data_IF_706285076712
#
_entry.id   IF_706285076712
#
_cell.length_a   1.000
_cell.length_b   1.000
_cell.length_c   1.000
_cell.angle_alpha   90.00
_cell.angle_beta   90.00
_cell.angle_gamma   90.00
#
_symmetry.space_group_name_H-M   'P 1'
#
loop_
_entity.id
_entity.type
_entity.pdbx_description
1 polymer ?
#
# COMPACT_ATOMS: atom_id res chain seq x y z
N UNK A 1 0.37 28.30 9.23
CA UNK A 1 0.23 28.80 7.59
C UNK A 1 0.53 27.84 7.00
N UNK A 2 -0.70 27.15 6.00
CA UNK A 2 -0.42 26.91 4.62
C UNK A 2 0.72 27.07 4.19
N UNK A 3 1.53 25.77 3.66
CA UNK A 3 2.37 26.53 2.47
C UNK A 3 2.46 27.07 1.45
N UNK A 4 3.15 27.55 0.70
CA UNK A 4 3.06 27.89 -0.99
C UNK A 4 2.52 27.09 -1.47
N UNK A 5 3.00 25.72 -1.95
CA UNK A 5 2.88 24.20 -2.62
C UNK A 5 1.16 24.02 -2.07
N UNK A 6 0.89 23.94 -1.23
CA UNK A 6 -0.92 23.92 -0.41
C UNK A 6 -1.81 24.70 -1.12
N UNK A 7 -1.48 25.72 -1.07
CA UNK A 7 -1.78 27.37 -1.56
C UNK A 7 -2.09 26.96 -3.16
N UNK A 8 -1.09 26.86 -4.04
CA UNK A 8 -0.98 26.35 -5.17
C UNK A 8 -2.13 25.41 -5.44
N UNK A 9 -1.79 24.55 -4.85
CA UNK A 9 -2.63 22.90 -4.88
C UNK A 9 -4.57 23.54 -5.12
N UNK A 10 -4.99 24.39 -4.07
CA UNK A 10 -6.24 24.43 -3.25
C UNK A 10 -6.52 25.57 -4.40
N UNK A 11 -5.97 26.43 -4.64
CA UNK A 11 -6.47 26.97 -6.63
C UNK A 11 -6.93 25.84 -7.39
N UNK A 12 -6.19 24.96 -7.22
CA UNK A 12 -6.54 23.99 -8.69
C UNK A 12 -8.01 23.35 -8.17
N UNK A 13 -7.56 23.33 -6.91
CA UNK A 13 -8.78 22.25 -6.13
C UNK A 13 -10.00 23.25 -6.23
N UNK A 14 -10.25 24.51 -6.22
CA UNK A 14 -11.01 25.81 -6.55
C UNK A 14 -12.29 25.29 -7.89
N UNK A 15 -11.08 25.86 -8.62
CA UNK A 15 -11.42 25.29 -10.07
C UNK A 15 -12.46 24.25 -10.16
N UNK A 16 -11.70 22.70 -9.79
CA UNK A 16 -12.18 21.29 -10.16
C UNK A 16 -13.56 21.40 -9.43
N UNK A 17 -13.64 21.91 -8.22
CA UNK A 17 -14.88 22.67 -7.67
C UNK A 17 -15.51 22.89 -7.89
N UNK A 18 -15.58 23.84 -8.99
CA UNK A 18 -16.51 25.22 -9.60
C UNK A 18 -17.17 23.94 -10.63
N UNK A 19 -16.12 23.25 -11.26
CA UNK A 19 -16.43 22.32 -12.34
C UNK A 19 -18.13 21.28 -12.09
N UNK A 20 -17.12 20.56 -10.91
CA UNK A 20 -17.82 19.92 -10.33
C UNK A 20 -19.70 20.09 -10.32
N UNK A 21 -19.79 21.36 -9.82
CA UNK A 21 -20.82 22.10 -9.35
C UNK A 21 -21.95 22.29 -10.18
N UNK A 22 -21.52 21.92 -11.62
CA UNK A 22 -22.15 22.34 -12.40
C UNK A 22 -23.22 21.33 -12.97
N UNK A 23 -22.95 20.63 -11.93
CA UNK A 23 -23.56 19.08 -12.38
C UNK A 23 -24.30 18.61 -11.30
N UNK A 24 -25.76 17.75 -11.26
CA UNK A 24 -26.71 17.07 -10.39
C UNK A 24 -26.08 16.19 -10.40
N UNK A 25 -25.21 15.06 -11.59
CA UNK A 25 -24.97 13.84 -11.15
C UNK A 25 -23.59 13.57 -11.64
N UNK A 26 -22.61 12.73 -11.03
CA UNK A 26 -21.33 12.73 -11.63
C UNK A 26 -20.98 10.99 -11.96
N UNK A 27 -20.28 10.77 -12.36
CA UNK A 27 -19.81 9.11 -12.33
C UNK A 27 -18.21 9.20 -11.89
N UNK A 28 -17.91 8.48 -10.73
CA UNK A 28 -17.03 8.50 -9.69
C UNK A 28 -15.91 7.33 -10.81
N UNK A 29 -14.85 7.16 -10.79
CA UNK A 29 -13.68 6.11 -11.25
C UNK A 29 -12.92 6.59 -10.45
N UNK A 30 -12.56 5.11 -9.49
CA UNK A 30 -11.41 4.98 -8.22
C UNK A 30 -10.56 3.73 -8.18
N UNK A 31 -9.44 3.71 -7.73
CA UNK A 31 -8.61 2.79 -7.79
C UNK A 31 -8.63 1.58 -6.53
N UNK A 32 -8.72 0.30 -6.72
CA UNK A 32 -9.24 -0.60 -5.88
C UNK A 32 -8.13 -0.85 -4.44
N UNK A 33 -7.34 -0.07 -4.43
CA UNK A 33 -6.61 -0.48 -2.86
C UNK A 33 -7.23 0.73 -1.78
N UNK A 34 -6.25 0.95 -0.85
CA UNK A 34 -6.47 1.49 0.59
C UNK A 34 -6.35 3.21 -0.22
N UNK A 35 -5.59 3.33 -1.03
CA UNK A 35 -5.54 4.82 -1.62
C UNK A 35 -6.58 5.23 -2.17
N UNK A 36 -6.98 4.55 -3.00
CA UNK A 36 -8.45 4.56 -3.83
C UNK A 36 -9.55 4.36 -3.36
N UNK A 37 -9.76 3.10 -2.36
CA UNK A 37 -11.06 3.10 -1.64
C UNK A 37 -11.23 4.51 -0.77
N UNK A 38 -9.66 4.85 -0.05
CA UNK A 38 -10.25 6.26 0.64
C UNK A 38 -10.23 7.17 -0.30
N UNK A 39 -10.33 7.66 -1.08
CA UNK A 39 -9.95 8.80 -2.31
C UNK A 39 -11.57 8.85 -2.68
N UNK A 40 -12.33 7.34 -3.03
CA UNK A 40 -13.44 7.32 -3.74
C UNK A 40 -14.41 7.32 -2.38
N UNK A 41 -14.29 7.10 -1.17
CA UNK A 41 -15.04 7.55 0.29
C UNK A 41 -15.57 9.06 0.72
N UNK A 42 -13.98 9.72 0.18
CA UNK A 42 -13.76 11.24 0.56
C UNK A 42 -14.61 11.89 -0.46
N UNK A 43 -14.77 11.60 -1.88
CA UNK A 43 -15.24 12.58 -2.45
C UNK A 43 -16.74 12.10 -2.86
N UNK A 44 -17.14 11.20 -2.29
CA UNK A 44 -18.50 10.42 -2.05
C UNK A 44 -19.24 11.13 -1.12
N UNK A 45 -18.56 11.45 -0.07
CA UNK A 45 -19.36 12.20 1.44
C UNK A 45 -19.23 14.06 1.18
N UNK A 46 -18.26 14.06 0.44
CA UNK A 46 -18.16 15.65 -0.24
C UNK A 46 -19.40 16.07 -1.23
N UNK A 47 -19.77 15.00 -1.89
CA UNK A 47 -20.68 15.06 -2.97
C UNK A 47 -22.11 14.86 -2.72
N UNK A 48 -22.53 14.25 -1.65
CA UNK A 48 -23.42 14.12 -1.33
C UNK A 48 -24.02 15.04 -0.18
N UNK A 49 -22.58 16.43 0.43
CA UNK A 49 -22.91 16.85 1.35
C UNK A 49 -23.46 18.08 0.67
N UNK A 50 -22.87 18.22 -0.43
CA UNK A 50 -22.85 18.90 -1.29
C UNK A 50 -24.52 18.88 -2.60
N UNK A 51 -25.53 17.83 -2.08
CA UNK A 51 -26.16 17.53 -2.91
C UNK A 51 -26.19 16.99 -4.85
N UNK A 52 -25.07 16.69 -5.00
CA UNK A 52 -24.44 16.08 -5.59
C UNK A 52 -25.06 14.65 -6.03
N UNK A 53 -25.33 13.71 -6.96
CA UNK A 53 -25.94 12.55 -7.21
C UNK A 53 -24.46 12.25 -7.97
N UNK A 54 -24.24 10.32 -7.07
CA UNK A 54 -23.11 9.71 -8.11
C UNK A 54 -23.36 8.44 -7.87
N UNK A 55 -22.45 7.66 -8.98
CA UNK A 55 -22.25 6.67 -9.48
C UNK A 55 -20.89 6.60 -9.01
N UNK A 56 -20.38 5.16 -8.49
CA UNK A 56 -19.05 4.67 -7.87
C UNK A 56 -18.90 3.21 -9.33
N UNK A 57 -17.76 3.57 -9.35
CA UNK A 57 -16.91 2.40 -10.19
C UNK A 57 -15.87 2.01 -9.76
N UNK A 58 -15.25 1.31 -9.27
CA UNK A 58 -13.43 0.84 -8.72
C UNK A 58 -13.25 -0.53 -10.26
N UNK A 59 -12.19 0.19 -10.47
CA UNK A 59 -11.30 -0.17 -11.41
C UNK A 59 -9.54 -0.50 -11.17
N UNK A 60 -9.21 -1.63 -11.14
CA UNK A 60 -7.70 -2.55 -10.71
C UNK A 60 -6.42 -1.41 -11.39
N UNK A 61 -7.06 -0.96 -12.26
CA UNK A 61 -5.94 -0.01 -13.54
C UNK A 61 -6.94 0.56 -14.47
N UNK A 62 -6.77 2.08 -14.70
CA UNK A 62 -7.16 2.86 -16.03
C UNK A 62 -6.21 2.00 -17.10
N UNK A 63 -7.14 1.77 -18.28
CA UNK A 63 -6.29 1.69 -19.23
C UNK A 63 -7.31 2.20 -20.61
N UNK A 64 -6.50 2.45 -21.71
CA UNK A 64 -7.19 2.92 -22.82
C UNK A 64 -8.76 2.15 -22.90
N UNK A 65 -8.82 1.13 -22.99
CA UNK A 65 -10.39 0.77 -23.11
C UNK A 65 -11.52 1.09 -22.11
N UNK A 66 -11.11 0.98 -21.01
CA UNK A 66 -12.03 1.74 -20.20
C UNK A 66 -12.09 3.54 -20.11
N UNK A 67 -11.16 4.10 -20.49
CA UNK A 67 -11.25 5.40 -20.96
C UNK A 67 -12.37 5.72 -22.14
N UNK A 68 -12.40 4.43 -23.34
CA UNK A 68 -13.23 4.56 -23.97
C UNK A 68 -14.11 4.44 -24.16
N UNK A 69 -14.67 3.11 -23.72
CA UNK A 69 -15.62 2.82 -22.73
C UNK A 69 -16.63 3.74 -22.06
N UNK A 70 -16.31 4.56 -20.91
CA UNK A 70 -16.96 6.12 -20.57
C UNK A 70 -17.04 7.01 -20.94
N UNK A 71 -16.13 7.15 -22.33
CA UNK A 71 -16.55 8.22 -23.06
C UNK A 71 -17.58 7.40 -23.95
N UNK A 72 -17.93 6.27 -24.28
CA UNK A 72 -19.25 5.67 -25.15
C UNK A 72 -20.45 5.52 -24.33
N UNK A 73 -20.16 5.53 -22.83
CA UNK A 73 -21.43 5.91 -21.78
C UNK A 73 -22.43 7.38 -22.04
N UNK A 74 -21.45 8.38 -22.31
CA UNK A 74 -22.14 9.72 -22.38
C UNK A 74 -22.35 10.52 -21.13
N UNK A 75 -21.41 9.98 -20.15
CA UNK A 75 -21.16 10.83 -18.67
C UNK A 75 -21.54 12.16 -18.78
N UNK A 76 -22.07 13.23 -18.16
CA UNK A 76 -22.13 14.27 -17.99
C UNK A 76 -20.98 15.10 -17.34
N UNK A 77 -20.01 13.98 -16.54
CA UNK A 77 -18.96 14.61 -15.82
C UNK A 77 -18.47 12.92 -15.50
N UNK A 78 -17.27 12.62 -15.57
CA UNK A 78 -16.26 11.38 -15.25
C UNK A 78 -15.62 12.10 -13.97
N UNK A 79 -15.46 11.58 -12.64
CA UNK A 79 -14.57 12.34 -11.31
C UNK A 79 -13.51 10.88 -11.45
N UNK A 80 -12.27 11.07 -11.85
CA UNK A 80 -10.97 10.05 -11.73
C UNK A 80 -10.26 10.41 -10.51
N UNK A 81 -10.53 9.10 -9.31
CA UNK A 81 -9.70 9.31 -8.17
C UNK A 81 -8.44 8.69 -8.16
N UNK A 82 -7.62 8.99 -7.17
CA UNK A 82 -6.54 7.99 -7.01
C UNK A 82 -5.87 7.39 -8.73
N UNK A 83 -5.88 7.91 -9.53
CA UNK A 83 -6.14 7.61 -11.21
C UNK A 83 -6.08 8.55 -12.12
N UNK A 84 -5.92 8.02 -13.69
CA UNK A 84 -6.19 9.10 -14.59
C UNK A 84 -5.06 10.18 -14.69
N UNK A 85 -4.16 10.03 -14.18
CA UNK A 85 -2.91 11.20 -14.61
C UNK A 85 -2.10 10.51 -15.48
N UNK A 86 -1.97 9.38 -15.61
CA UNK A 86 -1.49 8.44 -16.64
C UNK A 86 -2.11 8.18 -17.76
N UNK A 87 -3.38 8.86 -17.95
CA UNK A 87 -3.92 8.46 -19.10
C UNK A 87 -4.81 9.59 -19.60
N UNK A 88 -4.27 10.73 -19.23
CA UNK A 88 -4.70 12.37 -19.41
C UNK A 88 -5.12 12.48 -21.52
N UNK A 89 -3.94 11.68 -22.04
CA UNK A 89 -4.18 12.16 -23.70
C UNK A 89 -5.62 11.06 -24.29
N UNK A 90 -5.47 10.27 -23.32
CA UNK A 90 -6.58 9.76 -24.13
C UNK A 90 -8.26 9.84 -23.52
N UNK A 91 -7.66 10.47 -22.16
CA UNK A 91 -8.99 11.25 -22.40
C UNK A 91 -9.86 12.35 -22.80
N UNK A 92 -8.86 13.24 -23.10
CA UNK A 92 -8.96 14.09 -24.50
C UNK A 92 -9.07 14.19 -25.59
N UNK A 93 -8.59 12.56 -26.25
CA UNK A 93 -8.91 11.72 -27.39
C UNK A 93 -9.97 11.45 -27.50
N UNK A 94 -10.39 10.86 -26.89
CA UNK A 94 -11.76 10.66 -26.75
C UNK A 94 -12.97 11.83 -26.09
N UNK A 95 -12.76 12.96 -25.90
CA UNK A 95 -13.40 14.14 -25.61
C UNK A 95 -13.96 13.36 -24.31
N UNK A 96 -13.82 12.86 -23.37
CA UNK A 96 -14.41 12.42 -22.39
C UNK A 96 -14.41 13.76 -21.24
N UNK A 97 -15.54 14.50 -20.79
CA UNK A 97 -15.29 15.38 -19.71
C UNK A 97 -15.18 14.89 -18.61
N UNK A 98 -13.38 15.52 -17.81
CA UNK A 98 -13.46 14.97 -16.32
C UNK A 98 -12.57 15.62 -15.72
N UNK A 99 -12.65 15.52 -14.07
CA UNK A 99 -12.11 15.88 -13.54
C UNK A 99 -11.12 15.03 -12.75
N UNK A 100 -10.15 15.22 -12.63
CA UNK A 100 -8.61 14.12 -12.63
C UNK A 100 -8.44 14.50 -10.59
N UNK A 101 -8.29 13.92 -9.84
CA UNK A 101 -7.57 13.91 -8.25
C UNK A 101 -6.78 12.81 -8.47
N UNK A 102 -5.61 12.86 -8.47
CA UNK A 102 -4.70 11.69 -8.57
C UNK A 102 -2.71 12.36 -8.65
N UNK A 103 -1.74 11.49 -7.82
CA UNK A 103 -0.66 11.96 -7.12
C UNK A 103 0.39 11.53 -8.57
N UNK A 104 0.16 10.32 -9.30
CA UNK A 104 0.55 9.73 -10.38
C UNK A 104 1.04 10.90 -10.62
N UNK A 105 2.78 10.46 -11.86
CA UNK A 105 3.29 11.35 -12.78
C UNK A 105 2.40 11.53 -13.76
N UNK A 106 2.09 12.68 -13.89
CA UNK A 106 1.08 13.20 -15.30
C UNK A 106 1.85 13.07 -16.66
N UNK A 107 0.90 12.45 -17.43
CA UNK A 107 1.00 11.97 -19.12
C UNK A 107 0.46 13.32 -19.92
N UNK A 108 1.12 14.14 -19.80
CA UNK A 108 -0.32 15.06 -21.10
C UNK A 108 -1.05 16.67 -19.87
N UNK A 109 -2.01 17.18 -20.16
CA UNK A 109 -2.04 18.29 -19.53
C UNK A 109 -3.82 18.39 -19.36
N UNK A 110 -4.33 18.54 -18.54
CA UNK A 110 -5.96 18.62 -18.27
C UNK A 110 -6.32 19.93 -17.91
N UNK A 111 -7.17 20.73 -18.18
CA UNK A 111 -7.71 21.74 -17.15
C UNK A 111 -8.61 21.55 -16.01
N UNK A 112 -8.89 20.46 -15.54
CA UNK A 112 -9.28 20.17 -14.06
C UNK A 112 -8.70 18.53 -13.88
N UNK A 113 -7.14 18.95 -13.55
CA UNK A 113 -6.42 18.32 -13.18
C UNK A 113 -5.75 18.44 -11.67
N UNK A 114 -6.17 18.17 -10.69
CA UNK A 114 -6.08 17.82 -9.42
C UNK A 114 -4.54 17.25 -9.05
N UNK A 115 -3.56 17.65 -8.92
CA UNK A 115 -1.83 16.96 -8.77
C UNK A 115 -1.16 17.07 -8.41
N UNK A 116 -0.12 16.46 -7.41
CA UNK A 116 0.97 17.59 -6.33
C UNK A 116 2.30 18.13 -7.29
N UNK A 117 2.18 17.40 -8.43
CA UNK A 117 3.29 17.27 -9.37
C UNK A 117 3.35 18.52 -10.04
N UNK A 118 2.01 18.88 -10.38
CA UNK A 118 1.47 20.26 -11.06
C UNK A 118 2.55 21.90 -10.34
N UNK A 119 2.11 21.19 -9.13
CA UNK A 119 3.20 22.29 -7.82
C UNK A 119 4.34 22.22 -6.96
N UNK A 120 5.15 21.15 -7.87
CA UNK A 120 6.62 20.52 -7.69
C UNK A 120 6.56 20.31 -6.32
N UNK A 121 5.21 19.14 -6.18
CA UNK A 121 5.35 18.57 -4.62
C UNK A 121 5.73 16.95 -5.90
N UNK A 122 6.08 16.23 -3.97
CA UNK A 122 6.55 14.56 -5.29
C UNK A 122 5.10 13.93 -4.22
N UNK A 123 4.24 13.28 -5.22
CA UNK A 123 3.62 12.33 -5.33
C UNK A 123 3.64 11.33 -4.64
N UNK A 124 5.03 10.61 -4.38
CA UNK A 124 5.02 9.53 -3.52
C UNK A 124 5.31 9.53 -2.06
N UNK A 125 5.79 10.30 -1.90
CA UNK A 125 5.58 10.92 -0.46
C UNK A 125 5.13 12.25 0.13
N UNK A 126 4.68 13.14 -0.75
CA UNK A 126 4.50 14.62 0.20
C UNK A 126 2.76 14.46 -0.11
N UNK A 127 2.22 14.18 -0.51
CA UNK A 127 0.85 14.11 -1.22
C UNK A 127 0.17 12.41 -1.77
N UNK A 128 -0.58 11.94 -1.20
CA UNK A 128 -1.26 10.61 -2.05
C UNK A 128 -2.52 11.46 -3.00
N UNK A 129 -3.14 9.68 -3.15
CA UNK A 129 -4.44 10.53 -3.68
C UNK A 129 -6.15 10.91 -3.12
N UNK A 130 -5.21 10.06 -1.97
CA UNK A 130 -6.57 10.27 -0.91
C UNK A 130 -6.46 11.71 -0.55
N UNK A 131 -5.53 12.37 -0.20
CA UNK A 131 -4.78 13.81 0.59
C UNK A 131 -5.58 14.69 -0.96
N UNK A 132 -5.01 14.32 -2.25
CA UNK A 132 -5.65 15.13 -2.69
C UNK A 132 -6.76 15.52 -2.91
N UNK A 133 -7.04 14.63 -3.21
CA UNK A 133 -9.16 14.43 -3.14
C UNK A 133 -9.68 14.48 -1.89
N UNK A 134 -9.04 14.70 -0.85
CA UNK A 134 -9.26 15.79 0.75
C UNK A 134 -9.17 17.45 0.25
N UNK A 135 -8.67 17.36 -0.53
CA UNK A 135 -8.12 19.18 -0.69
C UNK A 135 -8.99 19.52 -1.33
N UNK A 136 -9.81 18.74 -2.57
CA UNK A 136 -10.79 18.48 -3.32
C UNK A 136 -12.25 19.15 -2.46
N UNK A 137 -12.11 17.77 -1.81
CA UNK A 137 -13.72 17.83 -0.97
C UNK A 137 -13.25 18.86 -0.28
N UNK A 138 -12.96 19.35 0.44
CA UNK A 138 -12.86 20.64 1.24
C UNK A 138 -12.95 21.72 0.45
N UNK A 139 -12.77 22.46 -0.94
CA UNK A 139 -13.49 22.93 -2.00
C UNK A 139 -14.95 23.01 -1.99
N UNK A 140 -15.70 21.54 -2.26
CA UNK A 140 -16.88 21.26 -1.87
C UNK A 140 -17.63 21.37 -1.24
N UNK A 141 -17.35 21.61 -0.09
CA UNK A 141 -17.87 21.92 1.85
C UNK A 141 -16.80 21.72 2.74
N UNK A 142 -17.80 21.59 3.82
CA UNK A 142 -16.61 21.54 5.24
C UNK A 142 -16.75 19.78 5.31
N UNK A 143 -15.69 19.56 4.96
CA UNK A 143 -15.27 18.05 4.81
C UNK A 143 -14.07 17.43 5.58
N UNK A 144 -13.56 18.81 6.68
CA UNK A 144 -12.52 18.31 7.44
C UNK A 144 -12.20 17.06 8.44
N UNK A 145 -13.76 16.62 8.30
CA UNK A 145 -13.80 15.31 9.29
C UNK A 145 -13.40 14.24 8.72
N UNK A 146 -12.98 14.30 7.26
CA UNK A 146 -12.63 13.15 6.11
C UNK A 146 -11.13 13.28 6.26
N UNK A 147 -10.34 13.84 6.90
CA UNK A 147 -8.85 14.17 7.38
C UNK A 147 -8.35 12.37 7.61
N UNK A 148 -9.21 11.68 8.56
CA UNK A 148 -8.83 10.29 8.82
C UNK A 148 -8.93 9.38 7.51
N UNK A 149 -9.64 9.80 6.42
CA UNK A 149 -9.80 8.33 5.53
C UNK A 149 -8.42 8.85 4.67
N UNK A 150 -8.33 10.77 4.37
CA UNK A 150 -6.76 10.50 3.87
C UNK A 150 -5.23 10.31 4.19
N UNK A 151 -5.46 10.44 5.82
CA UNK A 151 -4.23 9.63 6.78
C UNK A 151 -4.36 7.89 5.95
N UNK A 152 -5.34 7.48 6.05
CA UNK A 152 -5.56 5.92 5.85
C UNK A 152 -5.03 5.77 4.32
N UNK A 153 -5.76 6.33 3.47
CA UNK A 153 -4.89 6.31 2.09
C UNK A 153 -3.74 6.25 2.00
N UNK A 154 -3.01 7.67 2.69
CA UNK A 154 -1.39 7.80 2.51
C UNK A 154 -0.92 7.09 3.18
N UNK A 155 -1.40 6.05 4.38
CA UNK A 155 -0.37 5.25 4.93
C UNK A 155 -0.62 3.74 4.36
N UNK A 156 -1.87 3.64 3.75
CA UNK A 156 -1.95 2.34 2.53
C UNK A 156 -0.86 2.60 1.74
N UNK A 157 -0.72 3.66 0.99
CA UNK A 157 0.49 4.10 -0.02
C UNK A 157 1.67 3.83 0.56
N UNK A 158 2.43 3.82 1.74
CA UNK A 158 3.36 3.65 2.35
C UNK A 158 4.08 5.03 2.37
N UNK A 159 4.14 6.41 2.19
CA UNK A 159 4.22 7.56 2.30
C UNK A 159 4.85 7.98 3.17
N UNK A 160 4.86 7.78 4.36
CA UNK A 160 5.48 7.94 5.55
C UNK A 160 7.07 7.17 5.48
N UNK A 161 7.07 6.12 5.03
CA UNK A 161 8.22 5.12 4.51
C UNK A 161 9.34 5.99 4.80
N UNK A 162 9.75 6.95 3.51
CA UNK A 162 11.00 7.31 3.49
C UNK A 162 11.48 8.28 4.56
N UNK A 163 10.73 8.84 5.89
CA UNK A 163 11.06 10.03 6.59
C UNK A 163 10.70 9.21 7.90
N UNK A 164 9.92 8.20 7.99
CA UNK A 164 9.52 7.54 9.17
C UNK A 164 8.19 8.32 10.23
N UNK A 165 7.87 9.18 9.08
CA UNK A 165 6.44 10.14 9.24
C UNK A 165 6.28 10.83 8.40
N UNK A 166 4.86 11.25 8.18
CA UNK A 166 4.05 12.16 7.14
C UNK A 166 4.89 13.44 7.15
N UNK A 167 4.80 14.18 6.05
CA UNK A 167 5.93 15.38 5.59
C UNK A 167 4.67 16.15 5.31
N UNK A 168 5.94 17.16 4.63
CA UNK A 168 5.15 18.13 3.72
C UNK A 168 3.44 18.24 3.80
N UNK A 169 2.81 18.16 2.65
CA UNK A 169 1.13 18.08 2.15
C UNK A 169 0.42 17.43 3.36
N UNK A 170 1.08 15.77 3.48
CA UNK A 170 0.48 15.31 3.86
C UNK A 170 0.65 15.64 5.63
N UNK A 171 1.43 16.43 6.81
CA UNK A 171 1.98 16.69 7.72
C UNK A 171 1.31 18.00 7.97
N UNK A 172 0.65 18.75 6.67
CA UNK A 172 0.06 19.71 6.73
C UNK A 172 -1.96 19.26 7.22
N UNK A 173 -2.42 18.29 6.52
CA UNK A 173 -3.37 17.87 6.84
C UNK A 173 -3.35 17.08 8.00
N UNK A 174 -2.23 16.33 8.52
CA UNK A 174 -2.33 15.71 9.94
C UNK A 174 -2.71 16.56 11.10
N UNK A 175 -1.67 17.87 10.15
CA UNK A 175 -1.94 19.01 11.75
C UNK A 175 -2.73 19.56 11.64
N UNK A 176 -3.49 19.64 10.74
CA UNK A 176 -4.61 21.01 10.03
C UNK A 176 -6.25 20.02 11.39
N UNK A 177 -6.11 18.70 11.44
CA UNK A 177 -7.24 17.80 11.93
C UNK A 177 -6.93 17.12 13.22
N UNK A 178 -6.24 17.47 14.51
CA UNK A 178 -5.92 16.93 15.20
C UNK A 178 -6.75 16.28 16.25
N UNK A 179 -8.37 16.50 15.85
CA UNK A 179 -9.38 15.78 16.51
C UNK A 179 -10.37 14.73 16.30
N UNK A 180 -9.78 14.51 14.35
CA UNK A 180 -9.72 13.19 13.62
C UNK A 180 -8.62 12.43 13.75
N UNK A 181 -7.32 12.36 13.98
CA UNK A 181 -6.16 11.77 13.64
C UNK A 181 -5.21 12.11 14.61
N UNK A 182 -4.83 11.61 15.54
CA UNK A 182 -3.50 11.15 16.60
C UNK A 182 -2.31 10.78 15.70
N UNK A 183 -1.36 11.99 15.88
CA UNK A 183 0.27 11.25 15.65
C UNK A 183 0.84 10.83 16.78
N UNK A 184 1.72 9.58 16.96
CA UNK A 184 2.60 9.45 17.25
C UNK A 184 3.60 8.43 17.47
N UNK A 185 4.67 8.82 18.38
CA UNK A 185 6.27 7.78 18.12
C UNK A 185 5.71 7.05 18.84
N UNK A 186 5.46 5.53 18.15
CA UNK A 186 5.60 4.23 18.64
C UNK A 186 5.98 3.39 17.68
N UNK A 187 5.84 1.64 18.50
CA UNK A 187 6.08 0.72 17.60
C UNK A 187 5.88 0.78 16.15
N UNK A 188 6.37 0.85 15.11
CA UNK A 188 6.08 1.04 13.47
C UNK A 188 5.92 -0.46 13.11
N UNK A 189 5.28 -1.25 14.07
CA UNK A 189 4.90 -2.71 13.29
C UNK A 189 3.03 -2.61 13.17
N UNK A 190 3.04 -4.17 12.14
CA UNK A 190 1.57 -3.85 11.92
C UNK A 190 0.99 -4.76 13.31
N UNK A 191 -0.35 -4.43 13.51
CA UNK A 191 -1.07 -5.45 14.35
C UNK A 191 -1.43 -4.95 15.62
N UNK A 192 -0.78 -3.93 16.14
CA UNK A 192 -1.40 -3.12 17.21
C UNK A 192 -2.44 -3.31 18.17
N UNK A 193 -3.17 -3.31 17.48
CA UNK A 193 -5.05 -3.34 17.79
C UNK A 193 -5.55 -4.37 17.99
N UNK A 194 -5.07 -5.30 16.64
CA UNK A 194 -5.61 -6.62 16.58
C UNK A 194 -4.79 -7.85 16.88
N UNK A 195 -3.26 -7.68 17.02
CA UNK A 195 -2.73 -8.75 17.01
C UNK A 195 -1.84 -9.00 18.33
N UNK A 196 -1.48 -10.43 18.72
CA UNK A 196 -1.21 -10.46 20.35
C UNK A 196 0.79 -10.43 19.52
N UNK A 197 1.23 -9.71 20.62
CA UNK A 197 2.47 -8.95 20.48
C UNK A 197 3.46 -9.78 19.57
N UNK A 198 3.17 -11.15 20.16
CA UNK A 198 4.42 -12.37 19.57
C UNK A 198 4.33 -12.03 17.81
N UNK A 199 3.12 -12.50 16.91
CA UNK A 199 2.90 -12.12 15.75
C UNK A 199 2.86 -10.83 15.87
N UNK A 200 2.85 -9.71 16.25
CA UNK A 200 3.00 -8.61 15.46
C UNK A 200 4.80 -8.78 15.30
N UNK A 201 5.45 -9.10 16.28
CA UNK A 201 7.29 -9.00 15.47
C UNK A 201 7.17 -10.25 14.32
N UNK A 202 6.70 -11.45 14.61
CA UNK A 202 7.03 -12.66 13.59
C UNK A 202 6.73 -12.20 12.27
N UNK A 203 5.52 -11.12 12.35
CA UNK A 203 5.23 -10.77 10.81
C UNK A 203 5.92 -9.77 10.38
N UNK A 204 6.82 -9.05 11.24
CA UNK A 204 7.64 -7.67 11.09
C UNK A 204 9.09 -8.11 9.31
N UNK A 205 8.54 -7.77 8.40
CA UNK A 205 9.20 -7.60 7.22
C UNK A 205 10.27 -6.54 7.21
N UNK A 206 9.11 -5.51 8.13
CA UNK A 206 10.22 -4.07 7.96
C UNK A 206 9.62 -3.39 8.86
N UNK A 207 11.08 -3.01 9.86
CA UNK A 207 12.24 -3.53 9.76
C UNK A 207 12.66 -5.15 9.77
N UNK A 208 13.41 -5.97 9.91
CA UNK A 208 13.59 -7.38 9.82
C UNK A 208 14.34 -7.34 10.99
N UNK A 209 14.36 -8.22 11.87
CA UNK A 209 14.54 -8.72 13.01
C UNK A 209 15.51 -10.05 12.64
N UNK A 210 16.66 -10.36 12.67
CA UNK A 210 16.85 -11.90 12.43
C UNK A 210 16.67 -12.41 13.55
N UNK A 211 16.26 -13.60 12.96
CA UNK A 211 16.05 -14.49 13.88
C UNK A 211 14.54 -14.52 14.69
N UNK A 212 13.79 -13.06 14.33
CA UNK A 212 12.67 -13.19 14.90
C UNK A 212 11.29 -13.29 13.86
N UNK A 213 11.53 -12.34 12.93
CA UNK A 213 10.77 -12.45 11.44
C UNK A 213 10.86 -13.17 11.03
N UNK A 214 9.99 -14.16 10.79
CA UNK A 214 9.41 -15.50 10.39
C UNK A 214 9.38 -16.60 11.18
N UNK A 215 9.65 -16.35 12.41
CA UNK A 215 10.06 -17.36 13.57
C UNK A 215 9.40 -17.20 14.79
N UNK A 216 8.26 -17.72 14.90
CA UNK A 216 7.40 -18.12 15.80
C UNK A 216 8.12 -17.96 17.26
N UNK A 217 8.67 -19.50 17.02
CA UNK A 217 9.14 -19.67 18.57
C UNK A 217 10.32 -18.96 18.95
N UNK A 218 11.24 -18.73 18.37
CA UNK A 218 12.16 -17.25 18.71
C UNK A 218 11.50 -15.72 18.79
N UNK A 219 10.13 -15.50 18.85
CA UNK A 219 9.32 -14.15 19.11
C UNK A 219 8.65 -15.02 20.32
N UNK A 220 8.48 -15.94 20.44
CA UNK A 220 8.13 -16.54 22.13
C UNK A 220 9.14 -16.33 23.23
N UNK A 221 10.09 -16.85 22.71
CA UNK A 221 10.84 -17.36 23.49
C UNK A 221 12.04 -15.28 23.95
N UNK A 222 11.91 -14.90 23.14
CA UNK A 222 12.28 -13.36 23.22
C UNK A 222 11.80 -12.67 24.15
N UNK A 223 9.70 -12.94 24.06
CA UNK A 223 9.11 -12.42 24.95
C UNK A 223 9.14 -12.39 26.03
N UNK A 224 9.36 -14.02 26.08
CA UNK A 224 9.20 -14.76 27.53
C UNK A 224 10.76 -14.41 28.51
N UNK A 225 11.84 -14.02 28.17
CA UNK A 225 12.88 -13.58 28.21
C UNK A 225 12.84 -12.05 29.26
N UNK A 226 11.79 -11.36 28.71
CA UNK A 226 11.22 -10.38 29.18
C UNK A 226 10.50 -10.32 30.47
N UNK A 227 9.63 -11.50 30.48
CA UNK A 227 9.36 -11.69 31.77
C UNK A 227 7.88 -10.80 31.95
N UNK A 228 6.96 -10.92 30.38
CA UNK A 228 5.58 -10.29 30.24
C UNK A 228 4.48 -11.13 30.53
N UNK A 229 3.70 -10.45 31.66
CA UNK A 229 2.22 -10.90 31.89
C UNK A 229 1.83 -11.26 31.03
N UNK A 230 1.50 -12.77 31.02
CA UNK A 230 0.32 -12.90 29.98
C UNK A 230 -1.52 -11.98 29.84
N UNK A 231 -2.08 -12.46 29.11
CA UNK A 231 -2.92 -11.81 29.48
C UNK A 231 -4.28 -12.74 30.61
N UNK A 232 -5.05 -12.15 31.42
CA UNK A 232 -5.95 -12.48 32.19
C UNK A 232 -6.19 -14.46 32.17
N UNK A 233 -6.54 -14.66 30.89
CA UNK A 233 -7.10 -15.59 30.03
C UNK A 233 -5.60 -16.62 29.67
N UNK A 234 -4.78 -16.40 30.07
CA UNK A 234 -3.32 -16.82 29.68
C UNK A 234 -3.26 -16.43 27.59
N UNK A 235 -3.68 -15.93 27.54
CA UNK A 235 -3.30 -15.20 26.07
C UNK A 235 -2.37 -14.54 25.88
N UNK A 236 -1.86 -13.80 24.81
CA UNK A 236 -0.79 -12.86 24.55
C UNK A 236 -1.58 -12.02 24.35
N UNK A 237 -1.10 -10.79 25.05
CA UNK A 237 -1.20 -9.59 25.27
C UNK A 237 -1.43 -9.12 23.76
N UNK A 238 -2.14 -7.74 23.11
CA UNK A 238 -2.00 -7.32 22.21
C UNK A 238 -0.63 -5.96 22.88
N UNK A 239 -0.85 -5.21 21.49
CA UNK A 239 0.85 -4.12 21.85
C UNK A 239 -0.52 -2.87 22.67
N UNK A 240 -1.75 -2.56 22.63
CA UNK A 240 -2.66 -1.56 23.07
C UNK A 240 -2.72 -2.21 24.66
N UNK A 241 -2.63 -3.65 24.77
CA UNK A 241 -3.58 -3.88 26.10
C UNK A 241 -1.88 -3.76 26.96
N UNK A 242 -0.86 -3.22 26.66
CA UNK A 242 0.52 -3.20 27.60
C UNK A 242 0.63 -1.90 28.06
N UNK A 243 0.83 -1.98 29.17
CA UNK A 243 1.24 -0.44 30.22
C UNK A 243 2.33 0.22 29.37
N UNK A 244 2.37 1.77 29.55
CA UNK A 244 3.86 2.35 28.98
C UNK A 244 4.93 1.44 29.80
N UNK A 245 5.12 1.37 30.99
CA UNK A 245 6.58 0.40 31.11
C UNK A 245 6.74 -0.62 30.41
N UNK A 246 5.57 -1.31 29.72
CA UNK A 246 6.11 -3.00 29.70
C UNK A 246 6.08 -2.53 28.22
N UNK A 247 5.34 -1.06 27.54
CA UNK A 247 5.70 -0.86 25.92
C UNK A 247 7.28 -0.29 25.56
N UNK A 248 7.64 0.12 26.84
CA UNK A 248 9.42 1.24 26.78
C UNK A 248 10.26 -0.89 27.12
N UNK A 249 9.75 -1.68 27.77
CA UNK A 249 10.72 -2.84 27.79
C UNK A 249 10.71 -3.15 26.75
N UNK A 250 9.74 -3.91 25.62
CA UNK A 250 9.53 -4.35 24.44
C UNK A 250 10.40 -3.81 23.44
N UNK A 251 10.03 -2.18 23.75
CA UNK A 251 10.57 -1.72 22.94
C UNK A 251 12.78 -1.42 22.76
N UNK A 252 13.04 -0.95 23.57
CA UNK A 252 14.12 -1.43 24.45
C UNK A 252 15.07 -2.52 24.27
N UNK A 253 14.08 -3.43 24.79
CA UNK A 253 14.66 -5.41 24.29
C UNK A 253 14.59 -5.29 22.50
N UNK A 254 13.73 -4.51 21.74
CA UNK A 254 13.80 -4.89 20.20
C UNK A 254 15.23 -4.01 19.59
N UNK A 255 15.31 -2.71 20.12
CA UNK A 255 16.87 -1.97 19.78
C UNK A 255 18.05 -3.08 20.54
N UNK A 256 18.29 -3.07 21.69
CA UNK A 256 19.38 -4.16 22.19
C UNK A 256 19.18 -5.28 21.16
N UNK A 257 18.15 -6.22 21.03
CA UNK A 257 18.27 -7.31 20.50
C UNK A 257 18.85 -7.00 18.83
N UNK A 258 18.44 -5.38 18.02
CA UNK A 258 18.76 -5.18 16.28
C UNK A 258 20.55 -4.61 16.90
N UNK A 259 20.87 -4.42 17.80
CA UNK A 259 22.47 -4.13 18.12
C UNK A 259 23.28 -5.21 17.83
N UNK A 260 22.64 -6.32 18.62
CA UNK A 260 23.32 -7.40 19.24
C UNK A 260 23.41 -8.73 18.00
N UNK A 261 22.35 -8.34 17.14
CA UNK A 261 22.38 -8.92 15.84
C UNK A 261 22.83 -7.85 14.63
N UNK A 262 23.62 -6.81 14.83
CA UNK A 262 24.18 -6.02 13.88
C UNK A 262 23.26 -5.71 12.87
N UNK A 263 22.05 -5.33 13.61
CA UNK A 263 20.94 -4.64 12.37
C UNK A 263 20.87 -3.10 11.67
N UNK A 264 21.41 -2.55 10.41
CA UNK A 264 21.69 -1.31 9.98
C UNK A 264 20.91 -0.70 10.59
N UNK A 265 21.28 0.65 10.98
CA UNK A 265 21.11 2.01 11.60
C UNK A 265 19.86 2.36 11.14
N UNK A 266 20.05 2.33 9.51
CA UNK A 266 18.91 2.77 8.65
C UNK A 266 17.76 1.79 8.83
N UNK A 267 17.73 0.45 8.89
CA UNK A 267 16.91 -0.26 9.22
C UNK A 267 16.50 0.19 11.30
N UNK A 268 17.18 0.04 12.26
CA UNK A 268 16.83 0.79 13.61
C UNK A 268 15.67 1.81 13.73
N UNK A 269 16.44 2.75 12.83
CA UNK A 269 15.31 4.00 12.24
C UNK A 269 13.98 3.92 12.04
N UNK A 270 13.88 2.59 11.32
CA UNK A 270 12.26 2.18 11.40
C UNK A 270 12.10 1.53 12.19
N UNK A 271 12.72 0.69 13.46
CA UNK A 271 11.87 0.24 14.61
C UNK A 271 10.67 1.57 14.90
N UNK A 272 10.67 2.74 15.44
CA UNK A 272 10.10 3.62 15.81
C UNK A 272 9.83 4.56 15.14
N UNK A 273 8.09 4.82 14.22
CA UNK A 273 7.78 6.09 13.74
C UNK A 273 6.88 6.54 14.24
N UNK A 274 6.68 7.65 13.54
CA UNK A 274 5.25 8.16 14.22
C UNK A 274 4.14 7.19 13.11
N UNK A 275 3.27 7.06 14.29
CA UNK A 275 1.94 6.08 13.71
C UNK A 275 0.81 6.82 13.98
N UNK A 276 -0.58 6.47 13.52
CA UNK A 276 -1.63 7.20 13.24
C UNK A 276 -2.55 6.74 13.47
N UNK A 277 -3.56 7.25 14.63
CA UNK A 277 -4.40 6.54 15.55
C UNK A 277 -5.89 7.72 15.13
N UNK A 278 -7.10 6.82 14.53
CA UNK A 278 -7.89 7.30 14.42
C UNK A 278 -8.51 7.73 15.63
N UNK A 279 -9.19 8.88 15.97
CA UNK A 279 -9.43 9.22 17.52
C UNK A 279 -11.06 8.87 18.03
N UNK A 280 -11.69 8.64 16.47
CA UNK A 280 -13.25 8.54 16.69
C UNK A 280 -13.53 7.06 16.51
N UNK A 281 -12.90 6.04 16.42
CA UNK A 281 -12.64 4.85 16.22
C UNK A 281 -12.29 3.91 17.34
N UNK A 282 -13.03 3.01 17.35
CA UNK A 282 -13.29 2.06 18.75
C UNK A 282 -11.89 1.55 18.62
N UNK A 283 -11.43 1.28 19.80
CA UNK A 283 -9.63 1.08 20.27
C UNK A 283 -9.28 -0.63 20.07
N UNK A 284 -8.89 -1.47 19.51
CA UNK A 284 -9.17 -2.27 19.30
C UNK A 284 -9.44 -3.33 17.99
N UNK A 285 -10.12 -2.14 17.04
CA UNK A 285 -10.44 -2.21 15.74
C UNK A 285 -9.13 -2.25 14.78
N UNK A 286 -9.13 -2.47 13.48
CA UNK A 286 -8.44 -2.69 12.20
C UNK A 286 -8.72 -0.80 11.86
N UNK A 287 -9.84 -0.33 12.25
CA UNK A 287 -10.03 0.84 11.84
C UNK A 287 -9.74 1.66 12.81
N UNK A 288 -9.07 1.68 13.87
CA UNK A 288 -8.34 2.54 14.71
C UNK A 288 -7.13 3.18 14.63
N UNK A 289 -6.45 2.13 14.03
CA UNK A 289 -4.96 2.33 13.53
C UNK A 289 -4.56 2.60 11.69
N UNK A 290 -4.13 3.55 11.21
CA UNK A 290 -4.26 3.82 9.86
C UNK A 290 -3.29 2.84 9.29
N UNK A 291 -2.76 2.01 9.48
CA UNK A 291 -1.81 1.08 8.93
C UNK A 291 -2.65 -0.60 9.49
N UNK A 292 -3.61 -0.66 10.03
CA UNK A 292 -4.56 -1.96 10.49
C UNK A 292 -5.66 -1.47 9.13
N UNK A 293 -6.03 -0.30 8.81
CA UNK A 293 -7.13 -0.11 8.33
C UNK A 293 -6.85 0.06 6.72
N UNK A 294 -5.94 0.67 6.39
CA UNK A 294 -5.75 0.67 5.01
C UNK A 294 -4.91 -0.98 4.71
N UNK A 295 -4.57 -1.75 5.52
CA UNK A 295 -4.43 -3.17 5.70
C UNK A 295 -5.90 -4.05 5.50
N UNK A 296 -6.90 -3.49 6.16
CA UNK A 296 -8.30 -4.05 5.90
C UNK A 296 -8.82 -4.21 4.60
N UNK A 297 -8.87 -2.69 4.37
CA UNK A 297 -9.34 -2.13 2.57
C UNK A 297 -8.55 -2.93 1.59
N UNK A 298 -7.27 -2.76 2.03
CA UNK A 298 -6.96 -3.79 0.99
C UNK A 298 -7.11 -5.28 0.36
N UNK A 299 -7.23 -5.73 1.86
CA UNK A 299 -7.80 -7.15 1.86
C UNK A 299 -9.24 -7.19 0.94
N UNK A 300 -10.12 -6.45 0.97
CA UNK A 300 -11.30 -5.99 0.07
C UNK A 300 -11.05 -5.78 -1.12
N UNK A 301 -10.04 -4.73 -1.23
CA UNK A 301 -9.42 -4.29 -3.00
C UNK A 301 -8.75 -6.03 -3.58
N UNK A 302 -8.11 -6.35 -2.94
CA UNK A 302 -7.16 -7.77 -3.37
C UNK A 302 -8.72 -9.17 -3.83
N UNK A 303 -9.61 -8.67 -3.82
CA UNK A 303 -10.41 -10.01 -3.89
C UNK A 303 -11.84 -9.32 -4.49
N UNK A 304 -11.39 -8.21 -5.51
CA UNK A 304 -12.01 -7.56 -5.94
C UNK A 304 -13.86 -7.70 -5.27
N UNK A 305 -14.05 -6.62 -4.31
CA UNK A 305 -14.73 -6.73 -3.47
C UNK A 305 -14.33 -5.01 -2.40
N UNK A 306 -14.09 -4.06 -3.34
CA UNK A 306 -13.79 -2.60 -3.02
C UNK A 306 -15.00 -2.24 -2.40
N UNK A 307 -16.47 -2.21 -3.12
CA UNK A 307 -17.28 -1.47 -2.90
C UNK A 307 -17.83 -1.93 -1.15
N UNK A 308 -17.06 -3.34 -0.78
CA UNK A 308 -17.23 -3.56 0.92
C UNK A 308 -16.51 -2.26 1.57
N UNK A 309 -15.09 -2.28 1.36
CA UNK A 309 -14.22 -1.63 1.98
C UNK A 309 -14.80 -0.05 2.10
N UNK A 310 -15.36 0.57 0.53
CA UNK A 310 -15.83 1.57 0.77
C UNK A 310 -16.98 2.20 1.38
N UNK A 311 -17.92 1.14 1.76
CA UNK A 311 -19.18 1.06 2.86
C UNK A 311 -18.56 1.45 4.13
N UNK A 312 -17.46 0.43 4.44
CA UNK A 312 -16.91 0.79 5.88
C UNK A 312 -16.24 2.24 5.98
N UNK A 313 -15.47 2.93 4.71
CA UNK A 313 -14.68 3.96 5.21
C UNK A 313 -16.30 5.44 5.05
N UNK A 314 -17.35 4.84 4.54
CA UNK A 314 -18.33 5.74 4.67
C UNK A 314 -19.22 5.25 6.37
N UNK A 315 -18.63 4.65 6.93
CA UNK A 315 -18.90 4.52 8.70
C UNK A 315 -19.57 3.42 8.80
N UNK A 316 -20.07 2.22 7.98
CA UNK A 316 -20.33 0.94 8.62
C UNK A 316 -19.43 0.02 8.83
N UNK A 317 -20.29 0.26 10.93
CA UNK A 317 -19.17 -1.16 11.67
C UNK A 317 -19.79 -2.13 11.87
N UNK A 318 -21.03 -2.22 11.18
CA UNK A 318 -22.28 -3.53 11.48
C UNK A 318 -21.69 -4.33 10.07
N UNK A 319 -22.31 -5.06 9.29
CA UNK A 319 -22.44 -5.88 8.34
C UNK A 319 -21.39 -5.99 7.51
N UNK A 320 -20.59 -4.50 6.63
CA UNK A 320 -19.83 -4.17 5.53
C UNK A 320 -18.38 -4.11 6.25
N UNK A 321 -18.66 -3.95 7.57
CA UNK A 321 -17.08 -4.14 8.78
C UNK A 321 -16.89 -5.58 8.87
N UNK A 322 -18.46 -6.67 9.14
CA UNK A 322 -17.86 -8.11 9.52
C UNK A 322 -17.32 -8.46 8.12
N UNK A 323 -17.81 -8.67 6.87
CA UNK A 323 -17.50 -8.74 5.67
C UNK A 323 -16.19 -8.47 5.49
N UNK A 324 -15.82 -7.18 5.36
CA UNK A 324 -14.44 -6.82 5.24
C UNK A 324 -13.08 -7.31 6.28
N UNK A 325 -13.95 -7.72 7.60
CA UNK A 325 -13.06 -8.69 8.58
C UNK A 325 -12.91 -9.71 8.36
N UNK A 326 -13.87 -10.76 7.71
CA UNK A 326 -13.69 -11.70 7.06
C UNK A 326 -12.89 -11.77 5.83
N UNK A 327 -12.70 -10.90 5.23
CA UNK A 327 -11.71 -11.29 3.76
C UNK A 327 -10.39 -10.85 4.27
N UNK A 328 -10.08 -9.75 5.11
CA UNK A 328 -8.82 -9.76 5.88
C UNK A 328 -8.29 -11.25 6.60
N UNK A 329 -9.33 -11.99 7.56
CA UNK A 329 -8.75 -13.48 8.02
C UNK A 329 -8.33 -14.04 7.06
N UNK A 330 -9.29 -14.56 5.53
CA UNK A 330 -9.03 -15.02 4.72
C UNK A 330 -7.70 -14.79 3.90
N UNK A 331 -7.83 -13.69 3.73
CA UNK A 331 -6.55 -12.64 3.57
C UNK A 331 -5.23 -13.28 3.77
N UNK A 332 -4.95 -13.48 5.17
CA UNK A 332 -3.92 -13.54 6.22
C UNK A 332 -3.90 -15.30 6.31
N UNK A 333 -5.28 -16.16 6.48
CA UNK A 333 -4.84 -17.70 6.07
C UNK A 333 -4.36 -17.78 4.98
N UNK A 334 -4.17 -16.97 3.91
CA UNK A 334 -4.07 -17.65 2.32
C UNK A 334 -2.47 -16.99 2.13
N UNK A 335 -2.29 -16.12 2.84
CA UNK A 335 -1.02 -15.53 3.55
C UNK A 335 0.34 -17.08 3.86
N UNK A 336 -0.37 -17.38 4.85
CA UNK A 336 0.19 -18.51 5.93
C UNK A 336 0.18 -19.64 5.38
N UNK A 337 -0.66 -20.10 4.70
CA UNK A 337 -1.11 -21.12 4.11
C UNK A 337 0.08 -21.06 2.62
N UNK A 338 0.37 -20.15 1.51
CA UNK A 338 1.05 -19.96 0.76
C UNK A 338 2.32 -20.01 1.30
N UNK A 339 2.99 -19.27 2.76
CA UNK A 339 4.30 -19.02 3.21
C UNK A 339 4.34 -20.81 3.62
N UNK A 340 3.45 -21.25 3.93
CA UNK A 340 3.95 -22.72 4.75
C UNK A 340 3.91 -23.75 2.96
N UNK A 341 2.92 -23.35 2.32
CA UNK A 341 3.60 -24.50 1.10
C UNK A 341 4.77 -23.96 0.34
N UNK A 342 5.61 -23.07 0.11
CA UNK A 342 6.64 -22.55 -0.10
C UNK A 342 7.67 -23.23 0.65
N UNK A 343 7.61 -23.24 2.39
CA UNK A 343 8.68 -23.75 3.31
C UNK A 343 8.98 -24.72 3.40
N UNK A 344 7.80 -25.72 3.03
CA UNK A 344 7.36 -27.34 3.68
C UNK A 344 7.20 -27.83 2.16
N UNK A 345 6.80 -27.47 1.36
CA UNK A 345 6.59 -28.44 0.31
C UNK A 345 6.92 -27.85 -1.45
N UNK A 346 6.97 -26.99 -1.50
CA UNK A 346 7.45 -26.14 -2.69
C UNK A 346 9.27 -26.51 -2.86
N UNK A 347 9.97 -25.42 -1.48
CA UNK A 347 10.95 -25.00 -1.70
C UNK A 347 11.29 -23.50 -2.80
N UNK A 348 12.33 -23.56 -2.80
CA UNK A 348 12.97 -22.52 -3.26
C UNK A 348 14.34 -22.76 -4.00
N UNK A 349 14.41 -22.68 -5.39
CA UNK A 349 15.65 -22.88 -5.89
C UNK A 349 17.08 -21.79 -5.68
N UNK A 350 17.75 -21.76 -5.63
CA UNK A 350 19.18 -21.13 -5.48
C UNK A 350 19.55 -21.22 -7.10
N UNK A 351 20.14 -19.87 -7.80
CA UNK A 351 20.70 -19.58 -8.75
C UNK A 351 21.95 -19.18 -8.32
N UNK A 352 22.85 -18.52 -9.57
CA UNK A 352 24.07 -17.80 -9.18
C UNK A 352 23.78 -16.58 -8.56
N UNK A 353 23.14 -15.77 -8.80
CA UNK A 353 22.60 -14.32 -8.87
C UNK A 353 21.02 -14.14 -8.09
N UNK A 354 20.15 -14.97 -8.14
CA UNK A 354 18.97 -15.07 -8.13
C UNK A 354 18.13 -16.25 -7.40
N UNK A 355 17.23 -16.09 -6.66
CA UNK A 355 16.48 -17.27 -6.44
C UNK A 355 14.95 -17.28 -6.59
N UNK A 356 13.89 -18.52 -6.66
CA UNK A 356 13.08 -18.85 -6.95
C UNK A 356 12.12 -19.42 -6.84
N UNK A 357 10.85 -19.23 -6.65
CA UNK A 357 9.93 -20.04 -6.33
C UNK A 357 8.87 -20.54 -7.85
N UNK A 358 8.33 -21.61 -8.23
CA UNK A 358 6.78 -21.37 -8.95
C UNK A 358 5.56 -22.17 -7.96
N UNK A 359 5.10 -21.04 -8.11
CA UNK A 359 3.79 -21.35 -7.35
C UNK A 359 2.72 -22.54 -7.92
N UNK A 360 2.55 -22.01 -9.77
CA UNK A 360 1.45 -22.42 -10.05
C UNK A 360 0.40 -21.69 -9.92
N UNK A 361 -0.70 -22.65 -9.73
CA UNK A 361 -1.82 -22.54 -9.54
C UNK A 361 -2.21 -22.84 -7.29
N UNK A 362 -1.27 -22.69 -6.60
CA UNK A 362 -1.31 -23.01 -5.10
C UNK A 362 -1.10 -21.79 -4.70
N UNK A 363 -0.69 -20.84 -4.96
CA UNK A 363 -0.81 -19.42 -4.48
C UNK A 363 -1.33 -18.17 -5.53
N UNK A 364 -2.20 -17.62 -5.35
CA UNK A 364 -2.99 -16.70 -6.42
C UNK A 364 -2.19 -15.58 -6.92
N UNK A 365 -2.22 -15.36 -7.94
CA UNK A 365 -1.00 -14.04 -8.50
C UNK A 365 -1.50 -12.57 -7.88
N UNK A 366 -2.81 -12.68 -7.01
CA UNK A 366 -2.77 -10.71 -6.27
C UNK A 366 -2.02 -11.13 -4.77
N UNK A 367 -2.14 -12.49 -4.65
CA UNK A 367 -0.53 -12.70 -3.05
C UNK A 367 0.40 -13.03 -2.87
N UNK A 368 1.15 -13.33 -4.50
CA UNK A 368 2.50 -14.42 -4.99
C UNK A 368 3.76 -13.53 -4.53
N UNK A 369 3.72 -11.83 -4.83
CA UNK A 369 4.54 -11.08 -4.24
C UNK A 369 4.59 -10.96 -3.16
N UNK A 370 3.34 -10.82 -2.35
CA UNK A 370 3.49 -10.71 -0.69
C UNK A 370 3.77 -12.30 0.22
N UNK A 371 3.71 -12.84 -0.53
CA UNK A 371 4.57 -14.14 0.03
C UNK A 371 5.82 -14.22 -0.20
N UNK A 372 6.31 -13.49 -1.61
CA UNK A 372 8.16 -13.61 -2.04
C UNK A 372 8.50 -12.96 -0.93
N UNK A 373 8.08 -11.69 -0.67
CA UNK A 373 8.21 -10.60 0.32
C UNK A 373 8.45 -11.45 1.55
N UNK A 374 7.35 -11.82 2.22
CA UNK A 374 7.50 -12.76 3.49
C UNK A 374 8.27 -13.57 3.68
N UNK A 375 8.97 -14.43 2.76
CA UNK A 375 9.72 -15.92 2.90
C UNK A 375 11.07 -15.31 2.65
N UNK A 376 11.21 -13.94 1.92
CA UNK A 376 12.66 -13.99 1.67
C UNK A 376 13.52 -13.78 2.66
N UNK A 377 12.72 -13.46 4.06
CA UNK A 377 13.14 -13.14 5.22
C UNK A 377 13.99 -14.74 5.67
N UNK A 378 13.48 -15.83 5.26
CA UNK A 378 13.29 -17.24 5.34
C UNK A 378 14.67 -17.84 4.48
N UNK A 379 14.98 -17.73 3.55
CA UNK A 379 16.51 -17.69 2.50
C UNK A 379 17.14 -16.73 2.31
N UNK A 380 17.66 -16.75 1.40
CA UNK A 380 18.79 -15.86 1.21
C UNK A 380 18.92 -14.50 0.49
N UNK A 381 18.73 -13.69 1.45
CA UNK A 381 18.89 -12.60 1.54
C UNK A 381 19.81 -11.39 0.77
N UNK A 382 21.32 -12.27 0.64
CA UNK A 382 21.90 -11.68 -0.99
C UNK A 382 21.49 -11.93 -2.14
N UNK A 383 20.56 -12.63 -2.40
CA UNK A 383 19.74 -12.79 -3.65
C UNK A 383 18.40 -12.26 -3.67
N UNK A 384 17.87 -11.53 -5.04
CA UNK A 384 16.66 -11.17 -4.94
C UNK A 384 16.03 -12.19 -5.17
N UNK A 385 14.64 -12.43 -4.66
CA UNK A 385 14.20 -13.96 -5.21
C UNK A 385 12.74 -13.13 -5.97
N UNK A 386 12.48 -14.14 -6.78
CA UNK A 386 11.21 -14.26 -8.52
C UNK A 386 10.27 -14.70 -8.10
N UNK A 387 9.02 -14.93 -7.90
CA UNK A 387 8.16 -16.07 -7.93
C UNK A 387 7.20 -15.80 -8.89
N UNK A 388 6.84 -16.98 -9.14
CA UNK A 388 5.64 -17.57 -10.06
C UNK A 388 4.60 -17.95 -10.33
N UNK A 389 3.26 -17.67 -10.65
CA UNK A 389 2.25 -18.08 -10.40
C UNK A 389 1.49 -18.03 -11.77
N UNK A 390 0.62 -18.90 -12.15
CA UNK A 390 -0.24 -19.02 -13.31
C UNK A 390 -1.25 -17.53 -13.49
N UNK A 391 -1.60 -17.44 -14.87
CA UNK A 391 -2.33 -16.69 -15.14
C UNK A 391 -3.13 -17.00 -16.23
N UNK A 392 -4.46 -16.65 -16.69
CA UNK A 392 -4.74 -16.63 -18.06
C UNK A 392 -4.31 -16.43 -18.80
N UNK A 393 -3.23 -15.66 -19.47
CA UNK A 393 -2.30 -15.05 -20.23
C UNK A 393 -0.61 -15.46 -20.52
N UNK A 394 -0.29 -16.26 -19.23
CA UNK A 394 1.15 -16.53 -19.11
C UNK A 394 1.09 -16.63 -17.72
N UNK A 395 2.23 -16.46 -17.12
CA UNK A 395 3.15 -16.06 -15.67
C UNK A 395 2.96 -15.16 -15.32
N UNK A 396 2.44 -14.81 -14.06
CA UNK A 396 3.00 -13.49 -13.18
C UNK A 396 4.14 -13.69 -12.89
N UNK A 397 4.98 -12.84 -12.67
CA UNK A 397 6.33 -12.48 -12.43
C UNK A 397 6.08 -11.62 -10.93
N UNK A 398 6.03 -12.13 -10.01
CA UNK A 398 6.53 -10.90 -8.91
C UNK A 398 8.32 -11.04 -7.78
N UNK A 399 8.98 -9.90 -8.37
CA UNK A 399 10.29 -9.84 -7.71
C UNK A 399 10.27 -9.41 -6.50
N UNK A 400 11.08 -9.38 -5.62
CA UNK A 400 11.70 -9.29 -4.25
C UNK A 400 13.36 -8.81 -4.34
N UNK A 401 13.69 -7.22 -3.74
CA UNK A 401 15.17 -7.39 -3.24
C UNK A 401 15.33 -7.08 -1.89
N UNK A 402 16.47 -6.60 -1.53
CA UNK A 402 16.73 -6.40 -0.30
C UNK A 402 17.41 -4.60 -0.68
N UNK A 403 16.96 -3.65 0.43
CA UNK A 403 18.18 -2.68 0.32
C UNK A 403 19.67 -2.42 0.03
N UNK A 404 19.94 -3.72 0.97
CA UNK A 404 21.53 -4.12 0.83
C UNK A 404 21.67 -4.63 -1.12
N UNK A 405 21.08 -5.03 -1.52
CA UNK A 405 21.20 -5.19 -3.20
C UNK A 405 20.69 -3.95 -3.89
N UNK A 406 19.73 -3.02 -3.67
CA UNK A 406 19.61 -2.10 -4.00
C UNK A 406 20.73 -1.19 -4.26
N UNK A 407 21.28 -1.06 -2.72
CA UNK A 407 22.93 -0.57 -2.95
C UNK A 407 23.98 -1.00 -3.40
N UNK A 408 24.07 -2.24 -3.64
CA UNK A 408 24.86 -2.96 -4.51
C UNK A 408 24.96 -2.60 -6.67
N UNK A 409 23.51 -1.68 -7.04
CA UNK A 409 22.85 -1.53 -7.77
C UNK A 409 21.97 -2.65 -8.53
N UNK A 410 21.35 -3.46 -7.31
CA UNK A 410 20.01 -4.06 -7.92
C UNK A 410 19.13 -2.76 -8.31
N UNK A 411 18.55 -3.02 -10.14
CA UNK A 411 17.36 -2.78 -10.52
C UNK A 411 16.40 -3.34 -10.83
N UNK A 412 15.25 -3.73 -9.98
CA UNK A 412 14.72 -4.93 -10.87
C UNK A 412 13.74 -4.94 -11.79
N UNK A 413 12.89 -3.22 -11.73
CA UNK A 413 12.17 -3.07 -12.57
C UNK A 413 13.06 -2.96 -13.81
N UNK A 414 14.36 -2.18 -14.19
CA UNK A 414 14.80 -1.97 -15.33
C UNK A 414 15.19 -3.44 -16.06
N UNK A 415 16.01 -4.54 -15.23
CA UNK A 415 16.05 -5.74 -15.29
C UNK A 415 14.78 -6.30 -16.00
N UNK A 416 13.75 -6.11 -15.47
CA UNK A 416 12.24 -6.73 -15.90
C UNK A 416 11.88 -6.73 -17.06
N UNK A 417 11.88 -4.81 -17.36
CA UNK A 417 11.51 -4.21 -18.39
C UNK A 417 12.16 -4.94 -19.86
N UNK A 418 13.64 -4.88 -19.81
CA UNK A 418 14.45 -5.29 -20.59
C UNK A 418 14.07 -6.97 -21.33
N UNK A 419 14.15 -7.52 -19.99
CA UNK A 419 13.93 -9.28 -20.42
C UNK A 419 12.76 -9.50 -20.89
N UNK A 420 11.71 -9.16 -20.19
CA UNK A 420 10.40 -9.20 -20.55
C UNK A 420 10.14 -8.85 -22.29
N UNK A 421 10.59 -7.27 -22.65
CA UNK A 421 10.46 -7.31 -23.79
C UNK A 421 11.10 -8.15 -25.01
N UNK A 422 12.03 -8.53 -24.28
CA UNK A 422 12.53 -10.07 -25.69
C UNK A 422 11.49 -10.76 -25.86
N UNK A 423 10.80 -11.74 -24.58
CA UNK A 423 10.24 -12.84 -24.30
C UNK A 423 8.73 -12.49 -24.64
N UNK A 424 8.51 -11.11 -25.21
CA UNK A 424 7.70 -10.92 -25.39
C UNK A 424 5.97 -10.56 -24.26
N UNK A 425 6.69 -10.57 -23.48
CA UNK A 425 5.91 -9.88 -22.08
C UNK A 425 6.42 -8.26 -21.79
N UNK A 426 5.45 -8.27 -20.70
CA UNK A 426 5.48 -6.54 -19.92
C UNK A 426 6.30 -7.12 -18.71
N UNK A 427 6.98 -5.98 -18.07
CA UNK A 427 7.66 -5.87 -16.79
C UNK A 427 7.77 -4.48 -16.38
N UNK A 428 7.79 -4.08 -14.70
CA UNK A 428 8.06 -3.16 -14.45
C UNK A 428 7.82 -2.83 -13.09
N UNK A 429 7.78 -1.99 -12.40
CA UNK A 429 7.96 -1.17 -11.07
C UNK A 429 8.87 -0.67 -10.40
N UNK A 430 9.82 -0.84 -9.41
CA UNK A 430 10.32 -0.15 -8.68
C UNK A 430 12.07 -1.25 -8.29
N UNK A 431 13.00 -0.45 -8.39
CA UNK A 431 14.34 -1.09 -7.73
C UNK A 431 14.12 -2.07 -6.75
N UNK A 432 13.32 -1.99 -5.97
CA UNK A 432 13.25 -3.36 -4.98
C UNK A 432 12.53 -4.18 -4.69
N UNK A 433 11.16 -4.00 -5.46
CA UNK A 433 10.40 -4.51 -5.82
C UNK A 433 9.82 -4.24 -7.34
N UNK A 434 9.47 -5.32 -8.46
CA UNK A 434 9.01 -5.35 -9.32
C UNK A 434 8.02 -6.14 -9.65
N UNK A 435 7.00 -6.15 -10.67
CA UNK A 435 6.15 -7.30 -11.29
C UNK A 435 6.41 -7.22 -12.70
N UNK A 436 5.65 -8.53 -13.24
CA UNK A 436 5.86 -9.12 -14.72
C UNK A 436 5.26 -10.09 -15.24
N UNK A 437 5.00 -10.28 -16.47
CA UNK A 437 4.09 -11.11 -17.34
C UNK A 437 4.67 -11.64 -17.92
N UNK A 438 4.87 -13.04 -18.20
CA UNK A 438 5.78 -13.69 -19.50
C UNK A 438 4.80 -14.67 -20.33
N UNK A 439 5.08 -14.73 -21.48
CA UNK A 439 4.16 -15.89 -21.81
C UNK A 439 4.50 -17.32 -21.25
N UNK A 440 3.46 -18.43 -21.33
CA UNK A 440 4.04 -19.78 -21.17
C UNK A 440 5.10 -20.36 -21.82
N UNK A 441 5.95 -21.60 -21.24
CA UNK A 441 7.09 -21.95 -21.96
C UNK A 441 8.40 -21.10 -22.16
N UNK A 442 8.34 -20.15 -21.47
CA UNK A 442 9.67 -18.92 -21.83
C UNK A 442 10.14 -18.68 -20.28
N UNK A 443 9.94 -19.55 -18.93
CA UNK A 443 10.09 -19.69 -17.99
C UNK A 443 11.55 -19.64 -17.67
N UNK A 444 12.13 -20.56 -18.03
CA UNK A 444 13.33 -21.10 -18.12
C UNK A 444 14.40 -20.19 -18.70
N UNK A 445 14.01 -19.49 -19.81
CA UNK A 445 14.84 -18.57 -20.82
C UNK A 445 14.88 -17.03 -19.63
N UNK A 446 13.62 -16.91 -18.94
CA UNK A 446 13.29 -16.01 -18.55
C UNK A 446 14.33 -15.86 -17.28
N UNK A 447 14.86 -17.15 -16.46
CA UNK A 447 15.08 -17.04 -15.08
C UNK A 447 16.75 -16.70 -15.67
N UNK A 448 17.57 -17.59 -16.97
CA UNK A 448 19.02 -17.62 -17.15
C UNK A 448 18.90 -15.97 -17.67
N UNK A 449 18.25 -15.61 -18.37
CA UNK A 449 18.17 -14.10 -18.61
C UNK A 449 18.05 -12.84 -17.23
N UNK A 450 17.32 -13.44 -16.53
CA UNK A 450 17.71 -12.34 -15.04
C UNK A 450 18.35 -12.86 -14.33
N UNK A 451 19.13 -14.04 -14.07
CA UNK A 451 20.27 -14.55 -13.83
C UNK A 451 21.44 -13.88 -14.23
N UNK A 452 21.54 -13.85 -15.44
CA UNK A 452 22.45 -12.72 -16.44
C UNK A 452 22.41 -11.51 -15.64
N UNK A 453 21.03 -11.20 -16.15
CA UNK A 453 21.06 -9.23 -15.82
C UNK A 453 21.48 -8.89 -14.42
N UNK A 454 21.36 -9.59 -13.59
CA UNK A 454 21.21 -9.30 -11.77
C UNK A 454 22.50 -9.60 -11.67
N UNK A 455 23.53 -10.52 -12.15
CA UNK A 455 25.13 -10.47 -12.06
C UNK A 455 25.67 -9.19 -12.75
N UNK A 456 25.64 -8.64 -13.27
CA UNK A 456 26.02 -7.14 -14.61
C UNK A 456 25.22 -6.36 -13.75
N UNK A 457 24.12 -6.32 -12.81
CA UNK A 457 23.61 -4.80 -11.88
C UNK A 457 24.77 -5.02 -10.52
N UNK A 458 24.63 -5.95 -9.98
CA UNK A 458 25.20 -6.51 -8.77
C UNK A 458 26.90 -6.16 -8.72
N UNK A 459 27.57 -7.10 -9.82
CA UNK A 459 28.80 -6.90 -10.15
C UNK A 459 29.70 -6.26 -10.63
N UNK A 460 29.07 -4.76 -11.12
CA UNK A 460 29.50 -3.89 -11.88
C UNK A 460 30.12 -3.02 -10.59
N UNK A 461 30.37 -2.79 -9.31
CA UNK A 461 30.54 -2.23 -8.39
C UNK A 461 31.39 -2.21 -7.61
#
# INVERSE_FOLDING_TARGET
MSSEKYLALQKIAIECAKEIRNYSHVHCVSHIDADGITSAAIIARALERAGIDYEMQFVKQLDEKIVKELSEENHDLVIFTDLGSGQIEHIINYGLNAVISDHHRPQGQHSHHLNPHLVGANGSYELSGSGTTYILANELGDNRDLASLAIVGCIGDLQYRKYGKLVSLNEEILKANPEHVMAKMDLSLYGKQTRPIHKMIQFSTDPYLPGLTGNEDGCIEFLGSLHFPLAKDERWKRWIDLEIADKRKVISAIIEYSIGHNVPKANMDRIITECYELVQEREGTETRDAMEFSTLLNATGRYMQAEIGFAVCLGDRGEYYSRASTLLQEHRKNLVDGINYVKNTNGVIELSHIQYFDAKDKIPETIVGIVAGMIHSSYNRNLPIFAFSNKEDGHKVSSRGTQILVNKGLNLSEALEVVCKELGGAGGGHDIAAGATIPYGTMDQFLEKMNIMISQQIGSG
#
